data_IF_214247173915
#
_entry.id   IF_214247173915
#
_cell.length_a   1.000
_cell.length_b   1.000
_cell.length_c   1.000
_cell.angle_alpha   90.00
_cell.angle_beta   90.00
_cell.angle_gamma   90.00
#
_symmetry.space_group_name_H-M   'P 1'
#
loop_
_entity.id
_entity.type
_entity.pdbx_description
1 polymer ?
#
# COMPACT_ATOMS: atom_id res chain seq x y z
N UNK A 1 -16.58 -30.84 6.54
CA UNK A 1 -15.96 -30.12 7.05
C UNK A 1 -16.11 -27.95 7.55
N UNK A 2 -16.18 -27.88 8.96
CA UNK A 2 -16.45 -26.52 8.50
C UNK A 2 -15.04 -25.38 7.60
N UNK A 3 -14.91 -24.94 6.78
CA UNK A 3 -14.29 -24.45 6.02
C UNK A 3 -14.08 -23.07 7.06
N UNK A 4 -12.25 -23.14 7.30
CA UNK A 4 -11.85 -21.82 7.96
C UNK A 4 -11.93 -20.71 7.20
N UNK A 5 -12.51 -20.40 5.65
CA UNK A 5 -12.30 -19.34 5.32
C UNK A 5 -13.43 -18.10 5.38
N UNK A 6 -13.51 -17.21 4.81
CA UNK A 6 -14.41 -16.37 5.15
C UNK A 6 -15.36 -16.30 4.00
N UNK A 7 -16.40 -15.55 3.91
CA UNK A 7 -17.40 -15.77 2.94
C UNK A 7 -17.31 -15.55 1.71
N UNK A 8 -17.73 -16.16 0.50
CA UNK A 8 -17.52 -15.86 -0.71
C UNK A 8 -17.47 -14.23 -0.90
N UNK A 9 -18.68 -13.34 -0.35
CA UNK A 9 -18.67 -11.94 -0.79
C UNK A 9 -16.98 -11.35 -0.43
N UNK A 10 -17.30 -11.46 0.96
CA UNK A 10 -16.15 -10.56 1.60
C UNK A 10 -14.86 -10.67 0.95
N UNK A 11 -14.44 -11.95 0.12
CA UNK A 11 -13.33 -12.99 -0.13
C UNK A 11 -13.25 -11.23 -1.98
N UNK A 12 -14.47 -11.51 -2.56
CA UNK A 12 -14.70 -10.74 -4.11
C UNK A 12 -14.34 -9.43 -3.46
N UNK A 13 -14.97 -8.77 -2.33
CA UNK A 13 -14.55 -7.19 -1.89
C UNK A 13 -13.33 -7.22 -1.99
N UNK A 14 -12.60 -8.31 -1.04
CA UNK A 14 -11.12 -7.82 -0.96
C UNK A 14 -10.51 -7.37 -2.17
N UNK A 15 -10.57 -8.47 -3.20
CA UNK A 15 -10.05 -8.86 -4.46
C UNK A 15 -10.56 -7.32 -5.06
N UNK A 16 -11.34 -7.48 -5.30
CA UNK A 16 -11.86 -5.83 -5.86
C UNK A 16 -11.40 -4.54 -5.33
N UNK A 17 -11.21 -4.51 -3.86
CA UNK A 17 -10.39 -3.43 -3.12
C UNK A 17 -9.14 -3.52 -3.54
N UNK A 18 -8.25 -4.84 -3.35
CA UNK A 18 -6.58 -4.71 -4.12
C UNK A 18 -6.73 -4.30 -5.75
N UNK A 19 -7.43 -4.98 -6.46
CA UNK A 19 -7.44 -4.90 -7.71
C UNK A 19 -7.59 -3.29 -8.06
N UNK A 20 -8.20 -2.64 -7.54
CA UNK A 20 -8.46 -0.94 -7.47
C UNK A 20 -7.38 -0.63 -7.14
N UNK A 21 -6.80 -0.65 -5.70
CA UNK A 21 -5.61 -0.02 -5.40
C UNK A 21 -4.43 -0.17 -6.34
N UNK A 22 -4.48 -1.31 -7.22
CA UNK A 22 -3.05 -1.56 -7.98
C UNK A 22 -2.93 -0.34 -9.15
N UNK A 23 -4.39 -0.19 -9.76
CA UNK A 23 -4.67 0.31 -10.57
C UNK A 23 -4.77 1.35 -10.19
N UNK A 24 -4.93 2.13 -9.49
CA UNK A 24 -4.97 3.83 -8.67
C UNK A 24 -2.99 4.07 -8.95
N UNK A 25 -2.57 3.11 -8.07
CA UNK A 25 -0.82 3.49 -7.89
C UNK A 25 -0.38 3.04 -9.66
N UNK A 26 -0.83 2.23 -10.40
CA UNK A 26 -0.05 2.59 -11.80
C UNK A 26 -0.56 3.80 -12.41
N UNK A 27 -1.81 4.15 -12.59
CA UNK A 27 -2.31 5.05 -12.76
C UNK A 27 -1.61 6.46 -12.61
N UNK A 28 -1.03 6.57 -11.27
CA UNK A 28 -0.39 7.48 -10.67
C UNK A 28 0.91 7.53 -10.87
N UNK A 29 1.66 6.27 -11.19
CA UNK A 29 2.98 5.79 -11.64
C UNK A 29 2.83 6.73 -13.26
N UNK A 30 1.90 6.30 -14.15
CA UNK A 30 1.91 6.79 -15.50
C UNK A 30 1.35 8.09 -15.82
N UNK A 31 1.59 9.15 -14.56
CA UNK A 31 1.14 10.59 -14.81
C UNK A 31 2.70 11.46 -14.63
N UNK A 32 2.82 12.06 -15.94
CA UNK A 32 4.00 13.06 -16.05
C UNK A 32 3.96 13.95 -14.91
N UNK A 33 5.71 13.93 -14.91
CA UNK A 33 6.01 14.68 -13.85
C UNK A 33 5.44 16.20 -13.04
N UNK A 34 5.22 16.38 -14.26
CA UNK A 34 4.09 17.96 -14.11
C UNK A 34 3.16 17.85 -13.08
N UNK A 35 2.32 17.35 -13.79
CA UNK A 35 0.74 16.79 -12.94
C UNK A 35 1.09 16.24 -11.72
N UNK A 36 2.47 15.26 -11.77
CA UNK A 36 2.44 14.83 -10.32
C UNK A 36 3.01 15.53 -9.17
N UNK A 37 3.87 16.59 -9.88
CA UNK A 37 4.43 17.72 -8.95
C UNK A 37 3.19 19.08 -8.28
N UNK A 38 1.93 18.95 -9.04
CA UNK A 38 1.26 19.55 -8.58
C UNK A 38 0.47 19.67 -7.51
N UNK A 39 0.08 17.68 -7.74
CA UNK A 39 -1.33 17.06 -6.58
C UNK A 39 -0.10 17.21 -5.68
N UNK A 40 1.47 16.96 -5.09
CA UNK A 40 2.09 16.70 -4.16
C UNK A 40 2.54 18.17 -3.76
N UNK A 41 2.45 19.21 -4.30
CA UNK A 41 2.69 20.84 -3.93
C UNK A 41 1.11 20.90 -3.51
N UNK A 42 0.06 20.91 -3.44
CA UNK A 42 -1.46 20.72 -2.98
C UNK A 42 -1.45 20.18 -1.38
N UNK A 43 -0.50 19.06 -1.62
CA UNK A 43 -0.43 18.12 -0.37
C UNK A 43 0.95 18.57 0.50
N UNK A 44 1.51 19.31 0.09
CA UNK A 44 2.46 20.00 1.01
C UNK A 44 1.78 21.20 1.25
N UNK A 45 1.61 21.97 0.96
CA UNK A 45 0.76 23.07 1.05
C UNK A 45 -0.16 23.11 2.66
N UNK A 46 -1.00 21.74 1.96
CA UNK A 46 -1.63 21.29 3.44
C UNK A 46 -1.43 21.04 4.23
N UNK A 47 -0.56 19.94 4.35
CA UNK A 47 0.75 19.74 5.45
C UNK A 47 1.03 20.80 6.01
N UNK A 48 1.99 21.43 5.53
CA UNK A 48 2.65 22.69 5.97
C UNK A 48 1.77 23.62 7.13
N UNK A 49 1.09 24.12 6.49
CA UNK A 49 -0.31 25.03 7.14
C UNK A 49 -0.65 24.06 8.67
N UNK A 50 -0.83 22.42 8.62
CA UNK A 50 -1.23 21.85 10.02
C UNK A 50 -0.08 21.77 10.69
N UNK A 51 1.44 21.80 9.79
CA UNK A 51 3.11 21.88 11.12
C UNK A 51 3.09 23.11 11.61
N UNK A 52 3.23 24.33 10.76
CA UNK A 52 2.72 25.68 11.31
C UNK A 52 1.93 26.06 12.23
N UNK A 53 0.71 25.48 12.43
CA UNK A 53 -0.19 25.64 13.53
C UNK A 53 0.57 24.83 15.11
N UNK A 54 1.49 23.62 14.39
CA UNK A 54 1.96 23.22 15.86
C UNK A 54 3.40 23.98 15.90
N UNK A 55 3.89 24.74 14.89
CA UNK A 55 4.55 25.62 15.65
C UNK A 55 6.09 24.61 15.00
N UNK A 56 5.99 23.70 14.10
CA UNK A 56 6.96 23.18 13.07
C UNK A 56 7.14 23.54 12.44
N UNK A 57 8.08 24.19 11.79
CA UNK A 57 8.89 24.06 10.43
C UNK A 57 9.27 23.23 9.85
N UNK A 58 8.23 22.99 8.06
CA UNK A 58 8.11 21.96 7.53
C UNK A 58 9.99 22.15 7.00
N UNK A 59 10.13 20.76 6.61
CA UNK A 59 11.51 20.84 5.70
C UNK A 59 11.07 19.48 4.98
N UNK A 60 9.94 19.82 4.35
CA UNK A 60 9.31 18.91 3.44
C UNK A 60 9.45 19.21 2.17
N UNK A 61 9.78 18.63 1.07
CA UNK A 61 10.33 18.76 -0.89
C UNK A 61 9.07 17.69 -1.09
N UNK A 62 8.70 18.39 -2.37
CA UNK A 62 7.64 17.82 -3.14
C UNK A 62 8.03 16.57 -3.37
N UNK A 63 9.19 16.16 -3.75
CA UNK A 63 9.77 14.59 -3.72
C UNK A 63 9.35 13.83 -2.95
N UNK A 64 9.68 14.64 -1.33
CA UNK A 64 9.76 13.15 0.04
C UNK A 64 7.56 13.16 -0.01
N UNK A 65 6.31 13.85 -0.10
CA UNK A 65 5.29 13.75 0.07
C UNK A 65 5.08 12.63 -1.00
N UNK A 66 5.86 13.23 -2.15
CA UNK A 66 5.44 11.79 -3.35
C UNK A 66 6.12 10.25 -2.64
N UNK A 67 7.18 10.10 -2.58
CA UNK A 67 7.76 9.43 -1.84
C UNK A 67 6.62 8.29 -0.90
N UNK A 68 5.93 9.22 0.38
CA UNK A 68 5.62 8.72 1.18
C UNK A 68 3.94 8.96 0.78
N UNK A 69 3.28 9.62 -0.26
CA UNK A 69 1.80 8.83 -1.16
C UNK A 69 2.05 7.35 -1.49
N UNK A 70 3.14 7.26 -2.23
CA UNK A 70 3.13 5.70 -2.79
C UNK A 70 3.44 5.08 -1.94
N UNK A 71 4.60 5.14 -0.62
CA UNK A 71 4.77 4.43 0.54
C UNK A 71 3.40 3.52 1.28
N UNK A 72 2.47 4.83 0.85
CA UNK A 72 1.05 4.57 1.73
C UNK A 72 0.41 3.83 1.47
N UNK A 73 0.32 4.06 -0.07
CA UNK A 73 -0.77 3.48 -1.25
C UNK A 73 -0.63 1.93 -1.44
N UNK A 74 1.06 1.57 -1.16
CA UNK A 74 2.03 0.48 -0.83
C UNK A 74 1.42 -0.22 0.47
N UNK A 75 1.43 0.21 1.45
CA UNK A 75 0.85 -0.07 2.72
C UNK A 75 -0.01 -0.57 2.84
N UNK A 76 -1.09 0.10 2.48
CA UNK A 76 -3.05 -0.10 2.05
C UNK A 76 -2.81 -1.24 1.09
N UNK A 77 -2.09 -2.01 0.47
CA UNK A 77 -1.88 -2.74 -0.64
C UNK A 77 -1.30 -4.03 0.12
N UNK A 78 -0.86 -3.60 0.90
CA UNK A 78 0.05 -4.98 2.08
C UNK A 78 -0.79 -5.65 2.51
N UNK A 79 -1.81 -4.68 3.59
CA UNK A 79 -2.68 -4.47 4.43
C UNK A 79 -3.77 -5.64 3.69
N UNK A 80 -4.33 -4.77 2.04
CA UNK A 80 -5.53 -5.88 1.34
C UNK A 80 -5.20 -6.98 0.98
N UNK A 81 -3.82 -7.28 0.16
CA UNK A 81 -3.12 -8.41 0.15
C UNK A 81 -3.25 -9.40 1.47
N UNK A 82 -3.07 -8.90 2.79
CA UNK A 82 -2.79 -9.76 3.68
C UNK A 82 -4.39 -9.90 4.27
N UNK A 83 -5.51 -9.35 4.07
CA UNK A 83 -6.82 -9.31 3.70
C UNK A 83 -7.62 -10.59 3.14
N UNK A 84 -6.64 -10.26 2.04
CA UNK A 84 -7.17 -11.37 1.25
C UNK A 84 -6.83 -12.94 0.95
N UNK A 85 -5.29 -12.82 2.06
CA UNK A 85 -5.31 -14.07 2.71
C UNK A 85 -5.96 -14.94 3.93
N UNK A 86 -6.02 -14.03 4.63
CA UNK A 86 -7.25 -14.19 5.81
C UNK A 86 -8.09 -14.57 5.32
N UNK A 87 -9.14 -14.56 4.02
CA UNK A 87 -10.12 -14.69 3.27
C UNK A 87 -10.08 -15.88 3.26
N UNK A 88 -8.77 -16.46 2.78
CA UNK A 88 -8.92 -17.96 2.54
C UNK A 88 -8.65 -19.09 3.97
N UNK A 89 -8.03 -18.49 4.68
CA UNK A 89 -7.45 -19.17 5.91
C UNK A 89 -7.69 -18.24 7.10
N UNK A 90 -8.68 -18.44 7.86
CA UNK A 90 -8.40 -17.33 9.36
C UNK A 90 -7.82 -18.34 10.32
N UNK A 91 -7.44 -18.76 10.71
CA UNK A 91 -6.64 -19.92 11.40
C UNK A 91 -5.26 -19.28 11.28
N UNK A 92 -4.83 -19.74 10.02
CA UNK A 92 -3.06 -19.28 9.67
C UNK A 92 -2.86 -18.78 7.89
N UNK A 93 -3.45 -17.48 8.48
CA UNK A 93 -2.98 -16.56 6.90
C UNK A 93 -1.40 -16.05 6.80
N UNK A 94 -0.84 -17.04 7.84
CA UNK A 94 0.20 -16.75 6.99
C UNK A 94 0.81 -17.44 6.54
N UNK A 95 0.31 -18.68 5.91
CA UNK A 95 0.65 -19.89 5.03
C UNK A 95 1.01 -18.63 3.64
N UNK A 96 -0.15 -17.85 2.93
CA UNK A 96 0.13 -16.98 2.34
C UNK A 96 0.85 -15.82 1.93
N UNK A 97 1.22 -15.33 2.68
CA UNK A 97 2.44 -14.43 3.30
C UNK A 97 3.60 -14.27 2.23
N UNK A 98 4.15 -15.52 1.94
CA UNK A 98 5.52 -15.98 0.53
C UNK A 98 4.24 -14.84 -0.79
N UNK A 99 3.02 -15.56 -1.38
CA UNK A 99 2.56 -15.28 -2.29
C UNK A 99 2.11 -13.91 -2.30
N UNK A 100 1.49 -13.30 -0.79
CA UNK A 100 1.63 -11.50 -0.25
C UNK A 100 2.75 -10.61 -0.80
N UNK A 101 3.54 -11.57 -0.26
CA UNK A 101 5.02 -10.88 -0.41
C UNK A 101 5.34 -10.64 -2.42
N UNK A 102 5.21 -11.49 -2.77
CA UNK A 102 6.01 -11.61 -4.05
C UNK A 102 4.76 -11.09 -5.07
N UNK A 103 3.55 -11.13 -4.79
CA UNK A 103 2.83 -9.68 -5.01
C UNK A 103 2.84 -8.74 -5.08
N UNK A 104 2.91 -8.13 -3.94
CA UNK A 104 3.66 -7.09 -3.49
C UNK A 104 4.77 -6.58 -4.27
N UNK A 105 5.40 -7.00 -4.13
CA UNK A 105 6.99 -7.03 -4.65
C UNK A 105 7.07 -7.19 -6.05
N UNK A 106 6.39 -7.69 -7.09
CA UNK A 106 6.12 -7.60 -8.48
C UNK A 106 5.45 -6.73 -8.61
N UNK A 107 4.21 -6.13 -8.29
CA UNK A 107 3.83 -4.83 -8.30
C UNK A 107 4.17 -3.27 -8.16
N UNK A 108 5.32 -3.34 -7.09
CA UNK A 108 6.41 -2.22 -6.95
C UNK A 108 6.97 -2.37 -8.00
N UNK A 109 7.62 -3.44 -8.57
CA UNK A 109 8.64 -3.51 -9.67
C UNK A 109 7.94 -2.60 -10.91
N UNK A 110 6.89 -3.42 -11.07
CA UNK A 110 5.60 -3.07 -12.50
C UNK A 110 5.93 -1.60 -12.49
N UNK A 111 5.42 -0.89 -11.45
CA UNK A 111 5.23 0.41 -10.97
C UNK A 111 6.32 1.52 -11.57
N UNK A 112 7.38 1.27 -10.92
CA UNK A 112 8.81 1.58 -11.04
C UNK A 112 9.11 1.36 -12.77
N UNK A 113 8.90 0.42 -13.76
CA UNK A 113 8.91 0.09 -14.80
C UNK A 113 8.20 0.87 -15.54
N UNK A 114 6.87 1.31 -14.93
CA UNK A 114 6.14 1.91 -15.79
C UNK A 114 6.62 3.42 -15.55
N UNK A 115 7.20 3.53 -14.92
CA UNK A 115 7.57 5.40 -14.59
C UNK A 115 9.04 5.67 -15.62
N UNK A 116 9.47 4.30 -15.49
CA UNK A 116 10.50 4.15 -16.82
C UNK A 116 10.06 4.76 -18.43
N UNK A 117 9.06 4.60 -18.70
CA UNK A 117 8.08 5.12 -19.73
C UNK A 117 7.63 6.66 -19.45
N UNK A 118 7.82 7.27 -18.43
CA UNK A 118 6.85 8.52 -18.67
C UNK A 118 7.63 9.53 -18.47
N UNK A 119 7.77 10.95 -19.26
CA UNK A 119 8.65 11.78 -19.40
C UNK A 119 9.02 12.88 -18.36
N UNK A 120 10.09 12.66 -17.96
CA UNK A 120 10.92 13.40 -16.96
C UNK A 120 10.31 12.43 -15.11
N UNK A 121 10.20 10.77 -15.71
CA UNK A 121 10.44 10.10 -14.73
C UNK A 121 12.01 9.69 -14.68
N UNK A 122 12.53 9.31 -13.47
CA UNK A 122 13.25 8.01 -13.42
C UNK A 122 12.90 7.20 -12.44
N UNK A 123 12.57 5.57 -13.07
CA UNK A 123 12.43 4.38 -12.47
C UNK A 123 13.98 4.25 -11.39
N UNK A 124 13.76 4.03 -9.68
CA UNK A 124 14.56 3.86 -9.12
C UNK A 124 14.53 2.95 -7.82
N UNK A 125 15.64 1.99 -8.00
CA UNK A 125 15.61 0.64 -7.37
C UNK A 125 15.65 1.07 -6.03
N UNK A 126 15.85 2.13 -5.26
CA UNK A 126 15.33 2.87 -3.95
C UNK A 126 14.25 2.98 -3.74
N UNK A 127 13.51 3.45 -5.10
CA UNK A 127 12.45 4.15 -4.53
C UNK A 127 11.23 2.29 -4.72
N UNK A 128 11.24 1.63 -5.38
CA UNK A 128 10.79 0.25 -5.48
C UNK A 128 10.68 -0.37 -3.87
N UNK A 129 12.40 -0.29 -3.63
CA UNK A 129 12.27 -0.73 -2.21
C UNK A 129 11.24 -0.51 -1.06
N UNK A 130 11.21 1.62 -0.86
CA UNK A 130 10.95 2.16 -0.38
C UNK A 130 9.18 1.48 -0.53
N UNK A 131 8.84 1.17 -1.30
CA UNK A 131 7.36 1.00 -1.81
C UNK A 131 6.95 -0.40 -1.01
N UNK A 132 8.22 -1.45 -1.52
CA UNK A 132 8.01 -2.79 -0.70
C UNK A 132 8.16 -2.26 0.37
N UNK A 133 9.07 -1.89 1.09
CA UNK A 133 8.77 -1.45 3.08
C UNK A 133 7.46 -1.44 3.14
N UNK A 134 6.56 -0.69 2.56
CA UNK A 134 5.44 0.20 2.48
C UNK A 134 4.43 -1.75 2.67
N UNK A 135 4.27 -2.17 1.62
CA UNK A 135 3.96 -3.53 1.53
C UNK A 135 4.15 -4.49 2.49
N UNK A 136 5.68 -3.74 3.13
CA UNK A 136 5.70 -5.30 4.59
C UNK A 136 4.76 -4.65 5.58
N UNK A 137 5.09 -3.59 5.92
CA UNK A 137 4.17 -2.92 6.99
C UNK A 137 2.94 -2.65 6.78
N UNK A 138 1.86 -2.53 5.72
CA UNK A 138 0.76 -2.77 5.82
C UNK A 138 0.12 -4.35 5.97
N UNK A 139 1.25 -5.18 5.85
CA UNK A 139 1.17 -6.75 5.69
C UNK A 139 1.00 -6.97 6.99
N UNK A 140 2.15 -6.71 8.10
CA UNK A 140 2.41 -6.73 9.20
C UNK A 140 1.73 -6.39 10.03
N UNK A 141 1.30 -5.18 10.50
CA UNK A 141 -0.20 -4.32 10.65
C UNK A 141 -1.36 -5.46 10.65
N UNK A 142 -1.43 -5.69 9.51
CA UNK A 142 -2.90 -6.17 8.93
C UNK A 142 -2.69 -8.16 9.71
N UNK A 143 -1.67 -8.69 9.88
CA UNK A 143 -1.36 -9.81 10.83
C UNK A 143 -1.83 -9.27 12.24
N UNK A 144 -0.88 -8.14 12.20
CA UNK A 144 -1.49 -8.13 14.14
C UNK A 144 -2.71 -7.90 14.72
N UNK A 145 -3.76 -6.86 13.58
CA UNK A 145 -5.02 -6.79 13.67
C UNK A 145 -5.76 -8.19 13.78
N UNK A 146 -5.56 -8.90 12.87
CA UNK A 146 -6.35 -10.16 12.67
C UNK A 146 -6.03 -11.05 14.09
N UNK A 147 -5.01 -10.68 14.42
CA UNK A 147 -4.16 -11.99 16.03
C UNK A 147 -5.27 -11.23 17.17
N UNK A 148 -5.15 -10.14 17.30
CA UNK A 148 -6.03 -9.31 17.77
C UNK A 148 -7.07 -9.26 18.44
N UNK A 149 -8.05 -9.03 17.27
CA UNK A 149 -9.32 -9.73 16.64
C UNK A 149 -9.28 -10.93 16.83
N UNK A 150 -8.83 -12.37 16.84
CA UNK A 150 -8.88 -13.43 17.19
C UNK A 150 -9.17 -13.80 18.83
N UNK A 151 -7.75 -13.35 19.04
CA UNK A 151 -7.76 -13.29 20.20
C UNK A 151 -9.02 -12.54 21.17
N UNK A 152 -9.70 -11.61 20.53
CA UNK A 152 -10.79 -10.94 21.54
C UNK A 152 -11.88 -11.59 21.29
N UNK A 153 -12.01 -12.57 19.83
CA UNK A 153 -13.30 -13.15 19.74
C UNK A 153 -13.56 -14.44 19.83
N UNK A 154 -12.06 -14.84 20.57
CA UNK A 154 -11.58 -16.13 21.31
C UNK A 154 -12.07 -17.72 19.78
N UNK A 155 -11.69 -17.17 18.79
CA UNK A 155 -12.08 -17.99 17.48
C UNK A 155 -10.15 -18.73 17.70
N UNK A 156 -9.85 -19.67 18.39
CA UNK A 156 -8.99 -20.82 18.43
C UNK A 156 -8.89 -21.51 17.03
#
# INVERSE_FOLDING_TARGET
MKTNSCSMRFRIIMFVLTASVIAFAFIHSSMPSVESAQESESVLDFVTVILKLFGIEPNLSDHIIRKLAHFTEYTVLGALLCSCAYSFDRIKPIKFIPYTVSIGLFTCFIDETIQLGVEGRSGQVSDMWIDFFGVLLGTAVMLVAFWIYRKIRKIN
#
